data_IF_854219873359
#
_entry.id   IF_854219873359
#
_cell.length_a   1.000
_cell.length_b   1.000
_cell.length_c   1.000
_cell.angle_alpha   90.00
_cell.angle_beta   90.00
_cell.angle_gamma   90.00
#
_symmetry.space_group_name_H-M   'P 1'
#
loop_
_entity.id
_entity.type
_entity.pdbx_description
1 polymer ?
#
# COMPACT_ATOMS: atom_id res chain seq x y z
N UNK A 1 -5.05 -51.57 -51.35
CA UNK A 1 -5.49 -51.07 -50.28
C UNK A 1 -4.23 -49.49 -50.45
N UNK A 2 -5.10 -48.17 -50.20
CA UNK A 2 -4.58 -47.36 -50.35
C UNK A 2 -3.83 -46.78 -48.51
N UNK A 3 -2.99 -46.95 -48.19
CA UNK A 3 -2.15 -46.59 -47.08
C UNK A 3 -2.64 -45.17 -46.85
N UNK A 4 -3.49 -44.58 -46.30
CA UNK A 4 -3.78 -43.18 -45.69
C UNK A 4 -3.46 -42.86 -44.11
N UNK A 5 -2.11 -43.02 -43.72
CA UNK A 5 -1.87 -42.53 -42.97
C UNK A 5 -1.92 -41.09 -42.41
N UNK A 6 -2.74 -40.71 -41.68
CA UNK A 6 -3.04 -39.07 -41.01
C UNK A 6 -1.83 -38.65 -40.26
N UNK A 7 -0.85 -38.21 -41.15
CA UNK A 7 -0.14 -37.13 -40.78
C UNK A 7 -0.41 -36.41 -39.27
N UNK A 8 -0.41 -36.93 -38.27
CA UNK A 8 -1.12 -36.41 -36.86
C UNK A 8 0.47 -34.99 -37.05
N UNK A 9 -0.73 -33.72 -37.79
CA UNK A 9 0.40 -32.37 -37.24
C UNK A 9 0.83 -32.47 -35.83
N UNK A 10 1.60 -32.43 -35.83
CA UNK A 10 2.30 -31.59 -34.31
C UNK A 10 1.65 -30.10 -34.73
N UNK A 11 1.19 -29.84 -33.91
CA UNK A 11 0.25 -28.58 -33.49
C UNK A 11 1.90 -27.71 -33.33
N UNK A 12 2.60 -27.23 -34.08
CA UNK A 12 3.73 -25.95 -33.57
C UNK A 12 2.24 -25.12 -32.35
N UNK A 13 2.71 -25.47 -31.50
CA UNK A 13 1.80 -24.23 -30.86
C UNK A 13 3.07 -23.44 -30.82
N UNK A 14 2.24 -22.39 -31.43
CA UNK A 14 2.94 -20.81 -31.56
C UNK A 14 3.36 -20.06 -30.38
N UNK A 15 4.08 -20.67 -29.42
CA UNK A 15 4.13 -19.55 -28.17
C UNK A 15 3.28 -19.06 -27.42
N UNK A 16 2.11 -19.50 -27.38
CA UNK A 16 0.69 -19.06 -27.08
C UNK A 16 0.71 -18.16 -25.30
N UNK A 17 0.11 -17.29 -24.80
CA UNK A 17 0.23 -16.88 -23.70
C UNK A 17 -0.62 -18.34 -23.00
N UNK A 18 0.29 -18.49 -22.04
CA UNK A 18 -0.08 -19.15 -21.03
C UNK A 18 -1.08 -18.76 -20.17
N UNK A 19 -1.59 -20.34 -19.23
CA UNK A 19 -2.44 -19.82 -17.77
C UNK A 19 -1.51 -19.10 -17.00
N UNK A 20 -0.47 -19.50 -16.96
CA UNK A 20 0.63 -18.52 -16.08
C UNK A 20 1.13 -17.21 -16.55
N UNK A 21 1.33 -17.16 -17.35
CA UNK A 21 1.23 -15.42 -17.92
C UNK A 21 0.26 -14.75 -17.29
N UNK A 22 -1.29 -15.73 -17.50
CA UNK A 22 -2.23 -14.80 -16.94
C UNK A 22 -2.10 -14.17 -15.55
N UNK A 23 -1.91 -15.17 -14.94
CA UNK A 23 -1.64 -15.10 -13.40
C UNK A 23 -0.67 -14.15 -13.11
N UNK A 24 0.53 -14.16 -13.98
CA UNK A 24 1.70 -13.80 -13.22
C UNK A 24 1.39 -11.99 -13.81
N UNK A 25 0.26 -11.94 -15.27
CA UNK A 25 -0.04 -10.29 -15.12
C UNK A 25 -0.69 -10.32 -14.36
N UNK A 26 -1.88 -10.82 -13.75
CA UNK A 26 -2.90 -10.53 -12.81
C UNK A 26 -2.02 -10.02 -11.58
N UNK A 27 -1.08 -10.63 -11.12
CA UNK A 27 -0.57 -10.51 -9.79
C UNK A 27 0.51 -9.05 -9.95
N UNK A 28 0.33 -8.69 -11.34
CA UNK A 28 1.53 -7.57 -11.55
C UNK A 28 0.45 -6.05 -11.54
N UNK A 29 -0.74 -6.95 -12.13
CA UNK A 29 -1.78 -5.33 -12.24
C UNK A 29 -2.41 -5.36 -10.57
N UNK A 30 -2.18 -6.64 -10.00
CA UNK A 30 -2.97 -6.33 -8.43
C UNK A 30 -1.52 -5.67 -7.53
N UNK A 31 -0.60 -6.06 -7.86
CA UNK A 31 0.37 -4.88 -7.31
C UNK A 31 0.69 -3.79 -7.62
N UNK A 32 0.64 -3.31 -8.56
CA UNK A 32 1.00 -1.94 -8.96
C UNK A 32 -0.77 -1.31 -8.42
N UNK A 33 -1.49 -1.76 -8.58
CA UNK A 33 -2.63 -0.94 -7.94
C UNK A 33 -2.87 -0.87 -6.17
N UNK A 34 -2.24 -1.81 -5.85
CA UNK A 34 -1.53 -1.46 -4.14
C UNK A 34 -0.69 -0.67 -4.02
N UNK A 35 0.60 -0.78 -5.04
CA UNK A 35 1.51 0.52 -4.65
C UNK A 35 0.68 1.79 -5.07
N UNK A 36 -0.09 1.87 -5.82
CA UNK A 36 -0.78 3.48 -5.90
C UNK A 36 -1.26 3.86 -5.18
N UNK A 37 -2.40 2.85 -3.91
CA UNK A 37 -3.04 2.96 -3.25
C UNK A 37 -2.36 3.03 -1.36
N UNK A 38 -1.05 2.49 -1.68
CA UNK A 38 -0.28 2.83 -0.58
C UNK A 38 0.37 4.23 -0.29
N UNK A 39 1.39 4.43 -1.93
CA UNK A 39 1.61 5.87 -2.24
C UNK A 39 0.74 7.10 -1.90
N UNK A 40 -0.94 6.67 -2.32
CA UNK A 40 -1.67 7.88 -1.49
C UNK A 40 -1.71 8.14 -0.16
N UNK A 41 -1.96 6.79 0.66
CA UNK A 41 -2.51 6.82 1.91
C UNK A 41 -1.66 7.36 2.32
N UNK A 42 -0.04 6.94 2.14
CA UNK A 42 1.49 7.38 3.13
C UNK A 42 1.13 8.84 2.99
N UNK A 43 1.12 9.42 1.30
CA UNK A 43 0.98 11.38 1.61
C UNK A 43 -0.54 11.84 2.38
N UNK A 44 -1.09 11.08 2.26
CA UNK A 44 -2.51 11.38 3.19
C UNK A 44 -2.51 11.30 4.56
N UNK A 45 -1.51 10.37 4.98
CA UNK A 45 -0.74 9.77 6.21
C UNK A 45 0.10 11.35 6.83
N UNK A 46 1.04 11.35 6.22
CA UNK A 46 1.95 12.22 6.31
C UNK A 46 1.10 13.58 6.88
N UNK A 47 0.69 13.96 5.39
CA UNK A 47 -0.17 15.81 5.64
C UNK A 47 -1.26 16.09 6.95
N UNK A 48 -1.81 14.60 7.26
CA UNK A 48 -2.83 14.77 8.56
C UNK A 48 -1.73 14.54 9.47
N UNK A 49 -0.63 13.77 9.65
CA UNK A 49 0.17 14.26 10.78
C UNK A 49 0.86 15.59 10.97
N UNK A 50 1.14 16.26 9.68
CA UNK A 50 1.45 17.52 10.15
C UNK A 50 0.76 18.50 10.70
N UNK A 51 -0.89 18.31 10.37
CA UNK A 51 -2.18 18.72 10.64
C UNK A 51 -2.35 18.37 12.12
N UNK A 52 -2.15 17.34 12.78
CA UNK A 52 -2.23 16.88 14.01
C UNK A 52 -0.95 17.62 14.83
N UNK A 53 0.34 17.57 14.51
CA UNK A 53 1.29 18.13 15.01
C UNK A 53 1.20 19.81 15.15
N UNK A 54 0.84 20.02 14.36
CA UNK A 54 0.80 21.77 13.65
C UNK A 54 -0.92 22.23 15.21
N UNK A 55 -1.42 21.71 15.04
CA UNK A 55 -2.73 21.46 16.70
C UNK A 55 -2.34 21.30 17.51
N UNK A 56 -1.53 20.34 18.06
CA UNK A 56 -0.67 19.99 19.46
C UNK A 56 0.10 21.29 19.33
N UNK A 57 1.16 21.90 18.67
CA UNK A 57 2.03 23.55 18.79
C UNK A 57 1.08 24.25 19.28
N UNK A 58 -0.02 24.58 18.72
CA UNK A 58 -0.97 25.59 18.88
C UNK A 58 -1.80 25.31 20.30
N UNK A 59 -1.99 24.13 20.74
CA UNK A 59 -2.63 23.60 22.25
C UNK A 59 -1.56 23.93 23.39
N UNK A 60 -0.43 24.01 23.06
CA UNK A 60 0.23 23.72 24.18
C UNK A 60 1.06 25.61 23.97
N UNK A 61 0.90 26.33 23.07
CA UNK A 61 1.20 27.43 23.25
C UNK A 61 -0.71 28.17 23.75
N UNK A 62 -1.64 27.89 23.88
CA UNK A 62 -2.45 28.33 24.18
C UNK A 62 -3.19 28.27 25.42
N UNK A 63 -2.29 27.13 26.48
CA UNK A 63 -2.53 26.47 27.92
C UNK A 63 -3.71 26.63 28.55
N UNK A 64 -4.42 25.28 28.86
CA UNK A 64 -5.75 25.60 29.75
C UNK A 64 -6.33 26.59 29.43
N UNK A 65 -6.85 26.42 28.11
CA UNK A 65 -7.66 27.64 27.57
C UNK A 65 -8.62 26.78 27.08
N UNK A 66 -10.03 27.37 26.35
CA UNK A 66 -11.05 27.02 25.56
C UNK A 66 -10.71 26.50 24.30
N UNK A 67 -9.82 27.71 23.84
CA UNK A 67 -9.35 27.42 22.50
C UNK A 67 -7.93 26.29 22.47
N UNK A 68 -7.32 25.93 23.58
CA UNK A 68 -6.40 25.06 23.48
C UNK A 68 -6.96 23.28 23.62
N UNK A 69 -8.34 22.87 24.36
CA UNK A 69 -9.01 22.25 24.13
C UNK A 69 -9.53 21.77 22.70
N UNK A 70 -10.01 22.76 22.10
CA UNK A 70 -10.82 23.15 20.52
C UNK A 70 -9.35 22.67 19.40
N UNK A 71 -7.99 22.96 19.86
CA UNK A 71 -6.90 22.35 18.86
C UNK A 71 -6.54 21.08 19.16
N UNK A 72 -6.86 20.48 20.44
CA UNK A 72 -6.92 19.37 20.66
C UNK A 72 -7.71 18.35 20.26
N UNK A 73 -9.09 18.81 19.90
CA UNK A 73 -9.71 18.41 18.96
C UNK A 73 -9.74 17.93 17.64
N UNK A 74 -9.09 19.23 17.21
CA UNK A 74 -8.44 19.23 15.86
C UNK A 74 -7.02 18.00 15.69
N UNK A 75 -5.86 18.26 16.37
CA UNK A 75 -5.49 16.87 16.66
C UNK A 75 -5.57 15.55 16.44
N UNK A 76 -6.81 15.66 17.55
CA UNK A 76 -7.70 14.24 17.14
C UNK A 76 -8.33 13.76 16.20
N UNK A 77 -8.71 14.57 15.57
CA UNK A 77 -9.69 14.30 14.12
C UNK A 77 -8.39 14.62 13.02
N UNK A 78 -7.85 15.15 13.10
CA UNK A 78 -6.19 15.09 12.38
C UNK A 78 -6.00 13.48 12.43
N UNK A 79 -5.58 12.83 13.10
CA UNK A 79 -5.35 11.19 13.98
C UNK A 79 -5.72 10.59 13.43
N UNK A 80 -7.09 10.70 13.66
CA UNK A 80 -8.45 10.16 13.09
C UNK A 80 -8.04 9.69 11.16
N UNK A 81 -7.67 10.89 10.38
CA UNK A 81 -7.28 10.84 8.97
C UNK A 81 -5.90 9.51 9.08
N UNK A 82 -5.46 9.80 9.51
CA UNK A 82 -3.94 9.10 9.91
C UNK A 82 -4.05 7.97 10.10
N UNK A 83 -5.44 7.64 10.88
CA UNK A 83 -5.61 6.18 11.04
C UNK A 83 -6.45 5.42 10.26
N UNK A 84 -7.01 6.04 9.20
CA UNK A 84 -7.43 5.34 7.77
C UNK A 84 -6.98 5.57 7.19
N UNK A 85 -5.78 6.37 6.82
CA UNK A 85 -5.37 5.90 5.74
C UNK A 85 -3.76 5.05 5.60
N UNK A 86 -3.35 4.71 6.76
CA UNK A 86 -2.94 4.03 7.78
C UNK A 86 -3.46 2.22 7.17
N UNK A 87 -4.84 2.39 7.66
CA UNK A 87 -5.78 0.78 7.47
C UNK A 87 -5.40 0.56 5.75
N UNK A 88 -5.78 2.01 5.21
CA UNK A 88 -5.65 1.94 3.66
C UNK A 88 -3.82 1.14 2.96
N UNK A 89 -3.09 1.40 3.62
CA UNK A 89 -1.40 0.99 3.41
C UNK A 89 -1.33 -0.75 4.06
N UNK A 90 -2.16 -0.49 4.75
CA UNK A 90 -2.05 -1.94 5.41
C UNK A 90 -3.06 -2.91 4.32
N UNK A 91 -3.54 -2.78 4.18
CA UNK A 91 -4.65 -3.06 3.05
C UNK A 91 -3.65 -3.74 1.42
N UNK A 92 -3.21 -2.69 1.12
CA UNK A 92 -2.40 -2.56 0.21
C UNK A 92 -1.50 -3.57 0.13
N UNK A 93 -0.59 -3.44 1.37
CA UNK A 93 0.64 -4.17 1.75
C UNK A 93 -0.10 -5.92 2.03
N UNK A 94 -0.99 -6.32 2.28
CA UNK A 94 -1.44 -8.04 2.21
C UNK A 94 -2.31 -7.62 0.93
N UNK A 95 -2.15 -6.97 0.02
CA UNK A 95 -2.97 -7.45 -1.50
C UNK A 95 -1.59 -7.38 -1.90
N UNK A 96 -0.21 -6.80 -1.96
CA UNK A 96 1.13 -6.84 -2.31
C UNK A 96 2.00 -8.42 -2.18
N UNK A 97 1.60 -8.44 -0.81
CA UNK A 97 2.12 -10.07 -0.42
C UNK A 97 1.11 -11.05 -1.06
N UNK A 98 0.05 -10.95 -1.54
CA UNK A 98 -1.00 -12.00 -1.88
C UNK A 98 -0.28 -12.41 -3.37
N UNK A 99 0.31 -10.96 -3.70
CA UNK A 99 0.52 -11.16 -5.15
C UNK A 99 2.04 -11.39 -5.56
N UNK A 100 2.36 -11.49 -4.67
CA UNK A 100 4.13 -12.06 -4.47
C UNK A 100 4.04 -13.63 -4.77
N UNK A 101 2.98 -14.25 -3.64
CA UNK A 101 3.05 -15.79 -3.76
C UNK A 101 1.78 -16.21 -4.60
N UNK A 102 1.31 -15.68 -5.52
CA UNK A 102 0.52 -15.99 -6.60
C UNK A 102 2.29 -16.06 -7.59
N UNK A 103 3.43 -15.31 -7.43
CA UNK A 103 4.84 -15.30 -8.28
C UNK A 103 5.78 -16.31 -7.89
N UNK A 104 5.61 -17.15 -7.35
CA UNK A 104 6.08 -17.97 -6.09
C UNK A 104 6.51 -19.41 -7.04
N UNK A 105 5.47 -19.82 -7.89
CA UNK A 105 5.14 -21.30 -8.44
C UNK A 105 5.90 -21.37 -10.17
N UNK A 106 7.23 -21.94 -10.29
CA UNK A 106 7.11 -22.93 -11.36
C UNK A 106 8.42 -22.14 -12.47
N UNK A 107 8.83 -22.99 -13.31
CA UNK A 107 10.20 -22.35 -14.53
C UNK A 107 9.15 -21.19 -15.24
N UNK A 108 10.05 -20.33 -15.13
CA UNK A 108 9.47 -19.02 -15.90
C UNK A 108 10.30 -19.03 -17.12
N UNK A 109 9.74 -18.71 -18.02
CA UNK A 109 9.77 -17.56 -19.28
C UNK A 109 10.42 -16.13 -19.14
N UNK A 110 11.06 -15.80 -19.95
CA UNK A 110 11.64 -14.31 -20.25
C UNK A 110 10.15 -13.13 -20.28
N UNK A 111 9.10 -13.64 -20.35
CA UNK A 111 8.28 -12.57 -20.12
C UNK A 111 7.41 -12.77 -18.67
N UNK A 112 7.45 -14.25 -18.63
CA UNK A 112 7.53 -14.09 -16.74
C UNK A 112 8.30 -13.65 -15.58
N UNK A 113 9.25 -13.80 -16.19
CA UNK A 113 10.42 -13.13 -15.63
C UNK A 113 9.61 -11.56 -15.38
N UNK A 114 9.87 -11.00 -16.76
CA UNK A 114 9.18 -9.70 -16.18
C UNK A 114 8.36 -9.24 -15.78
N UNK A 115 7.44 -9.85 -15.56
CA UNK A 115 5.71 -9.37 -14.36
C UNK A 115 6.07 -9.71 -13.19
N UNK A 116 6.80 -10.69 -12.77
CA UNK A 116 7.74 -11.12 -11.54
C UNK A 116 8.53 -10.36 -11.11
N UNK A 117 9.45 -9.94 -11.92
CA UNK A 117 10.58 -8.71 -11.68
C UNK A 117 9.56 -7.62 -11.29
N UNK A 118 8.76 -7.05 -11.67
CA UNK A 118 7.85 -5.91 -11.41
C UNK A 118 6.85 -5.78 -10.50
N UNK A 119 6.16 -6.89 -10.07
CA UNK A 119 5.42 -7.23 -9.54
C UNK A 119 6.30 -6.67 -7.65
N UNK A 120 7.85 -7.79 -7.61
CA UNK A 120 8.84 -7.27 -6.90
C UNK A 120 9.08 -5.97 -6.11
N UNK A 121 9.19 -5.53 -7.75
CA UNK A 121 9.20 -3.92 -7.28
C UNK A 121 8.53 -2.68 -6.91
N UNK A 122 7.26 -3.43 -6.99
CA UNK A 122 5.57 -2.64 -6.52
C UNK A 122 5.63 -3.22 -5.09
N UNK A 123 5.87 -4.23 -4.64
CA UNK A 123 5.48 -4.61 -3.47
C UNK A 123 6.48 -4.32 -2.42
N UNK A 124 7.71 -4.02 -3.18
CA UNK A 124 9.04 -2.73 -2.71
C UNK A 124 8.25 -1.30 -2.14
N UNK A 125 7.87 -0.89 -3.00
CA UNK A 125 7.28 0.17 -3.08
C UNK A 125 6.25 0.32 -2.06
N UNK A 126 5.30 -0.74 -2.12
CA UNK A 126 3.85 -0.78 -0.88
C UNK A 126 4.55 -0.72 0.42
N UNK A 127 5.62 -1.40 0.59
CA UNK A 127 6.80 -1.40 1.76
C UNK A 127 7.29 -0.49 2.42
N UNK A 128 7.50 0.39 1.90
CA UNK A 128 8.35 1.73 1.61
C UNK A 128 6.88 2.27 2.10
N UNK A 129 5.66 2.64 1.64
CA UNK A 129 4.76 4.15 1.57
C UNK A 129 3.98 3.14 2.83
N UNK A 130 3.87 2.13 3.18
CA UNK A 130 3.82 1.67 4.61
C UNK A 130 4.13 1.63 5.56
N UNK A 131 6.00 1.86 5.69
CA UNK A 131 6.54 2.11 6.96
C UNK A 131 6.37 3.78 7.14
N UNK A 132 6.30 4.69 5.93
CA UNK A 132 5.83 5.82 6.22
C UNK A 132 4.65 6.45 6.67
N UNK A 133 3.78 5.54 6.15
CA UNK A 133 2.25 5.74 6.73
C UNK A 133 2.03 5.12 8.16
N UNK A 134 3.31 4.07 8.59
CA UNK A 134 3.26 3.95 9.63
C UNK A 134 3.52 4.67 11.04
N UNK A 135 4.64 5.81 10.68
CA UNK A 135 5.71 6.58 10.92
C UNK A 135 4.85 7.40 11.36
N UNK A 136 3.73 8.42 9.96
CA UNK A 136 2.89 9.43 10.47
C UNK A 136 1.80 9.09 11.17
N UNK A 137 1.62 7.96 11.71
CA UNK A 137 0.59 7.26 12.34
C UNK A 137 1.22 7.13 13.77
N UNK A 138 2.41 7.08 14.01
CA UNK A 138 2.97 7.25 15.11
C UNK A 138 2.96 8.46 15.52
N UNK A 139 3.86 9.77 14.68
CA UNK A 139 3.71 10.88 14.94
C UNK A 139 2.47 11.69 15.50
N UNK A 140 1.36 11.63 14.77
CA UNK A 140 0.30 11.92 14.99
C UNK A 140 -0.58 11.56 15.98
N UNK A 141 -0.43 10.23 16.58
CA UNK A 141 -0.76 9.86 17.97
C UNK A 141 0.32 10.42 19.47
N UNK A 142 1.59 10.93 19.03
CA UNK A 142 2.21 11.81 19.70
C UNK A 142 1.85 12.84 19.80
N UNK A 143 1.01 13.64 19.08
CA UNK A 143 0.86 14.86 19.28
C UNK A 143 -0.51 15.01 19.54
N UNK A 144 -1.07 14.46 19.42
CA UNK A 144 -2.63 14.13 20.35
C UNK A 144 -2.60 13.96 21.27
N UNK A 145 -1.25 12.83 22.35
CA UNK A 145 -0.82 12.98 23.62
C UNK A 145 -0.77 14.55 23.74
N UNK A 146 0.17 14.85 23.28
CA UNK A 146 0.51 16.90 23.80
C UNK A 146 -0.28 17.51 23.68
N UNK A 147 -1.05 17.24 22.89
CA UNK A 147 -2.41 18.38 22.76
C UNK A 147 -3.26 18.01 24.13
N UNK A 148 -3.49 17.19 24.41
CA UNK A 148 -4.27 16.48 25.49
C UNK A 148 -3.72 16.69 26.68
N UNK A 149 -2.44 16.82 26.70
CA UNK A 149 -1.74 17.27 28.49
C UNK A 149 -1.93 18.37 28.38
N UNK A 150 -1.66 19.58 26.66
CA UNK A 150 -1.79 20.98 27.28
C UNK A 150 -3.05 21.80 27.36
N UNK A 151 -4.26 20.49 27.25
CA UNK A 151 -5.63 20.90 27.29
C UNK A 151 -6.34 20.58 28.69
N UNK A 152 -5.43 19.49 29.51
CA UNK A 152 -6.16 18.91 30.66
C UNK A 152 -5.69 20.29 31.70
N UNK A 153 -7.20 20.68 32.10
CA UNK A 153 -7.17 21.47 33.45
C UNK A 153 -6.83 20.53 34.59
#
# INVERSE_FOLDING_TARGET
>A
ENVNTPIVGNSMEFGGFTADDEKDMEAYKKAKEASQDAEKAAEEAEKAAEQAEQASKDAEKLKESDESYTKAKEACTAASKVKKAFETASNAKKAAESALKTNETGERNSRNNFYTTKTKEYAGKVEKDYERAKNAYQKANQAVLKAKEASSY
#
